data_IF_958018827831
#
_entry.id   IF_958018827831
#
_cell.length_a   1.000
_cell.length_b   1.000
_cell.length_c   1.000
_cell.angle_alpha   90.00
_cell.angle_beta   90.00
_cell.angle_gamma   90.00
#
_symmetry.space_group_name_H-M   'P 1'
#
loop_
_entity.id
_entity.type
_entity.pdbx_description
1 polymer ?
#
# COMPACT_ATOMS: atom_id res chain seq x y z
N UNK A 1 -16.68 -4.63 31.82
CA UNK A 1 -16.63 -4.31 30.32
C UNK A 1 -14.77 -4.21 30.22
N UNK A 2 -14.53 -5.15 29.60
CA UNK A 2 -12.80 -5.41 29.38
C UNK A 2 -13.01 -4.46 27.86
N UNK A 3 -12.03 -3.51 28.00
CA UNK A 3 -11.66 -2.75 26.88
C UNK A 3 -11.13 -3.92 25.77
N UNK A 4 -11.23 -4.51 25.17
CA UNK A 4 -10.73 -4.87 23.78
C UNK A 4 -9.54 -3.92 23.64
N UNK A 5 -8.36 -4.69 24.16
CA UNK A 5 -7.08 -4.40 23.05
C UNK A 5 -6.75 -4.23 21.69
N UNK A 6 -7.08 -3.37 21.03
CA UNK A 6 -6.90 -3.60 19.65
C UNK A 6 -5.66 -4.02 19.40
N UNK A 7 -5.17 -4.70 18.54
CA UNK A 7 -4.38 -5.62 18.33
C UNK A 7 -2.88 -4.59 18.05
N UNK A 8 -1.87 -4.82 18.77
CA UNK A 8 -1.14 -3.89 18.53
C UNK A 8 0.19 -4.00 16.84
N UNK A 9 0.11 -2.55 16.32
CA UNK A 9 0.53 -2.87 14.75
C UNK A 9 1.42 -3.62 14.76
N UNK A 10 1.67 -4.52 14.00
CA UNK A 10 3.22 -5.61 13.84
C UNK A 10 4.85 -4.85 14.06
N UNK A 11 5.28 -4.92 14.05
CA UNK A 11 6.56 -3.72 14.29
C UNK A 11 7.04 -4.24 13.04
N UNK A 12 6.70 -5.51 12.23
CA UNK A 12 7.08 -5.57 10.71
C UNK A 12 6.83 -3.96 10.13
N UNK A 13 5.45 -3.63 10.14
CA UNK A 13 4.77 -2.59 9.52
C UNK A 13 5.65 -1.35 9.82
N UNK A 14 6.26 -0.83 10.68
CA UNK A 14 6.86 0.57 11.19
C UNK A 14 8.00 0.86 10.39
N UNK A 15 8.77 0.34 10.41
CA UNK A 15 9.87 0.54 9.37
C UNK A 15 9.06 1.21 7.75
N UNK A 16 8.35 -0.12 6.95
CA UNK A 16 7.17 0.36 5.91
C UNK A 16 6.63 1.58 5.71
N UNK A 17 6.09 1.69 6.72
CA UNK A 17 5.32 2.67 7.35
C UNK A 17 6.20 4.32 7.24
N UNK A 18 7.27 4.28 7.88
CA UNK A 18 8.29 5.67 7.52
C UNK A 18 8.54 5.79 5.98
N UNK A 19 8.82 4.72 5.46
CA UNK A 19 9.40 4.31 4.11
C UNK A 19 7.89 5.17 3.07
N UNK A 20 6.66 4.92 3.78
CA UNK A 20 5.54 5.18 2.71
C UNK A 20 5.63 6.33 2.66
N UNK A 21 5.75 7.17 4.14
CA UNK A 21 4.95 8.32 4.47
C UNK A 21 6.54 9.31 3.71
N UNK A 22 7.46 9.25 3.56
CA UNK A 22 8.81 9.44 2.83
C UNK A 22 8.53 9.49 1.13
N UNK A 23 7.92 8.79 0.65
CA UNK A 23 7.92 8.42 -0.29
C UNK A 23 6.45 9.10 -1.36
N UNK A 24 5.30 9.09 -0.16
CA UNK A 24 4.13 9.88 -0.24
C UNK A 24 4.47 10.88 -0.19
N UNK A 25 5.41 11.52 0.90
CA UNK A 25 5.78 13.49 0.96
C UNK A 25 6.59 13.79 -0.51
N UNK A 26 7.91 12.88 -1.09
CA UNK A 26 8.62 12.79 -1.53
C UNK A 26 7.78 12.83 -3.21
N UNK A 27 6.92 12.33 -3.43
CA UNK A 27 6.04 12.37 -4.43
C UNK A 27 4.87 13.31 -4.47
N UNK A 28 4.70 14.27 -3.42
CA UNK A 28 3.90 15.01 -3.04
C UNK A 28 1.91 14.44 -3.38
N UNK A 29 1.51 13.06 -3.01
CA UNK A 29 0.38 12.27 -3.47
C UNK A 29 -0.83 13.31 -2.52
N UNK A 30 -1.02 13.94 -1.69
CA UNK A 30 -1.69 14.59 -1.11
C UNK A 30 -2.34 15.93 -2.20
N UNK A 31 -1.11 16.60 -2.14
CA UNK A 31 -1.32 17.51 -3.25
C UNK A 31 -1.13 17.72 -4.49
N UNK A 32 -0.46 16.54 -5.32
CA UNK A 32 -0.91 16.04 -6.75
C UNK A 32 -2.47 15.34 -7.05
N UNK A 33 -3.25 14.88 -5.91
CA UNK A 33 -4.28 14.36 -5.83
C UNK A 33 -5.38 15.31 -5.56
N UNK A 34 -5.47 16.45 -4.61
CA UNK A 34 -6.02 17.20 -3.94
C UNK A 34 -7.08 16.64 -2.97
N UNK A 35 -6.08 15.61 -1.86
CA UNK A 35 -6.80 15.06 -1.17
C UNK A 35 -7.11 15.59 0.31
N UNK A 36 -8.31 15.34 0.54
CA UNK A 36 -8.68 15.55 1.88
C UNK A 36 -8.34 14.67 3.11
N UNK A 37 -8.39 15.17 4.42
CA UNK A 37 -8.30 14.90 5.76
C UNK A 37 -8.16 12.99 5.77
N UNK A 38 -9.74 12.68 5.07
CA UNK A 38 -9.63 10.90 5.28
C UNK A 38 -9.36 10.82 4.15
N UNK A 39 -9.25 11.05 2.64
CA UNK A 39 -8.83 10.64 1.48
C UNK A 39 -6.89 10.31 1.76
N UNK A 40 -6.03 11.18 2.38
CA UNK A 40 -4.91 11.11 2.56
C UNK A 40 -4.35 10.19 3.78
N UNK A 41 -5.14 10.08 4.69
CA UNK A 41 -5.32 8.93 5.32
C UNK A 41 -4.93 7.78 4.72
N UNK A 42 -6.15 7.44 4.01
CA UNK A 42 -6.47 5.90 3.32
C UNK A 42 -5.37 5.82 2.52
N UNK A 43 -5.06 7.29 1.39
CA UNK A 43 -3.90 6.71 0.50
C UNK A 43 -2.67 6.55 1.25
N UNK A 44 -2.11 6.86 1.94
CA UNK A 44 -1.34 6.73 3.26
C UNK A 44 -1.15 5.12 3.41
N UNK A 45 -2.49 4.65 3.74
CA UNK A 45 -3.19 3.51 4.10
C UNK A 45 -2.31 2.24 2.75
N UNK A 46 -3.04 2.48 1.91
CA UNK A 46 -2.50 1.99 0.79
C UNK A 46 -1.24 1.95 -0.23
N UNK A 47 -0.51 2.99 -0.02
CA UNK A 47 0.89 3.36 -0.40
C UNK A 47 2.03 2.09 0.53
N UNK A 48 1.32 2.48 1.97
CA UNK A 48 1.45 1.27 3.05
C UNK A 48 1.07 -0.46 2.65
N UNK A 49 0.24 -0.64 1.96
CA UNK A 49 -0.19 -1.86 2.12
C UNK A 49 0.87 -2.12 0.70
N UNK A 50 1.00 -1.31 0.01
CA UNK A 50 1.53 -1.66 -1.49
C UNK A 50 3.25 -2.29 -1.43
N UNK A 51 3.94 -1.20 -0.21
CA UNK A 51 5.14 -1.74 -0.01
C UNK A 51 5.60 -2.96 0.67
N UNK A 52 4.20 -3.29 1.60
CA UNK A 52 4.37 -4.76 2.29
C UNK A 52 4.02 -5.63 1.57
N UNK A 53 3.11 -5.39 0.46
CA UNK A 53 2.79 -6.72 -0.39
C UNK A 53 4.36 -6.67 -1.62
N UNK A 54 5.23 -5.65 -1.51
CA UNK A 54 6.29 -5.51 -2.56
C UNK A 54 7.11 -6.34 -1.44
N UNK A 55 7.70 -6.12 -0.40
CA UNK A 55 8.51 -6.79 0.60
C UNK A 55 8.13 -8.19 0.65
N UNK A 56 7.17 -9.00 0.94
CA UNK A 56 6.34 -10.02 0.86
C UNK A 56 6.57 -10.76 -0.31
N UNK A 57 6.64 -9.94 -1.55
CA UNK A 57 7.06 -10.69 -2.82
C UNK A 57 8.24 -10.78 -3.10
N UNK A 58 9.17 -10.26 -2.54
CA UNK A 58 11.05 -10.39 -2.46
C UNK A 58 11.01 -11.09 -1.60
N UNK A 59 10.79 -11.64 -0.48
CA UNK A 59 11.29 -12.34 0.86
C UNK A 59 10.47 -14.22 0.68
N UNK A 60 9.42 -13.51 -0.34
CA UNK A 60 8.92 -15.05 -0.77
C UNK A 60 9.79 -15.03 -2.07
N UNK A 61 9.75 -14.55 -3.03
CA UNK A 61 10.85 -14.86 -4.47
C UNK A 61 12.15 -15.19 -3.94
N UNK A 62 12.50 -15.22 -2.80
CA UNK A 62 13.98 -15.36 -2.58
C UNK A 62 14.05 -16.88 -1.58
N UNK A 63 13.32 -16.96 -0.80
CA UNK A 63 12.74 -18.03 -0.03
C UNK A 63 12.26 -19.19 -1.32
N UNK A 64 11.58 -19.35 -2.32
CA UNK A 64 11.42 -19.40 -3.34
C UNK A 64 12.88 -20.07 -4.24
N UNK A 65 13.79 -19.25 -4.63
CA UNK A 65 14.89 -19.67 -4.92
C UNK A 65 15.67 -20.76 -4.94
N UNK A 66 16.56 -21.08 -6.03
CA UNK A 66 17.08 -22.81 -5.78
C UNK A 66 18.34 -22.78 -4.57
N UNK A 67 19.17 -21.47 -4.75
CA UNK A 67 20.10 -20.86 -3.61
C UNK A 67 19.70 -21.36 -2.75
N UNK A 68 18.15 -20.54 -2.13
CA UNK A 68 17.76 -20.66 -0.55
C UNK A 68 17.23 -22.20 -0.28
N UNK A 69 17.00 -23.15 -1.51
CA UNK A 69 16.43 -24.04 -1.19
C UNK A 69 18.06 -25.18 -1.04
N UNK A 70 18.95 -24.28 -1.66
CA UNK A 70 20.33 -25.16 -2.01
C UNK A 70 20.86 -25.48 -0.23
N UNK A 71 20.84 -23.60 -0.23
CA UNK A 71 21.47 -23.23 1.33
C UNK A 71 20.57 -23.93 2.73
N UNK A 72 19.39 -24.29 2.51
CA UNK A 72 18.41 -25.29 3.49
C UNK A 72 18.90 -26.93 3.72
N UNK A 73 19.36 -27.29 2.47
CA UNK A 73 19.62 -28.84 2.27
C UNK A 73 21.30 -29.16 2.65
N UNK A 74 22.29 -28.29 2.98
CA UNK A 74 23.61 -28.37 3.32
C UNK A 74 23.95 -27.84 4.73
N UNK A 75 22.76 -28.10 5.67
CA UNK A 75 22.86 -28.06 6.70
C UNK A 75 23.58 -26.89 7.71
N UNK A 76 24.26 -26.10 7.54
CA UNK A 76 24.52 -24.90 7.82
C UNK A 76 24.06 -23.81 7.85
N UNK A 77 23.21 -23.46 7.37
CA UNK A 77 21.74 -22.51 7.20
C UNK A 77 20.30 -22.71 7.78
N UNK A 78 20.30 -24.11 8.16
CA UNK A 78 18.64 -24.86 8.17
C UNK A 78 17.72 -23.66 9.15
N UNK A 79 18.96 -23.37 10.37
CA UNK A 79 17.79 -22.68 11.39
C UNK A 79 17.91 -21.15 10.79
N UNK A 80 18.56 -20.82 9.75
CA UNK A 80 18.89 -19.22 8.95
C UNK A 80 17.61 -19.45 8.01
N UNK A 81 17.27 -20.12 7.23
CA UNK A 81 15.95 -20.42 6.17
C UNK A 81 14.82 -20.60 7.12
N UNK A 82 14.39 -21.16 8.15
CA UNK A 82 13.28 -21.48 9.23
C UNK A 82 12.85 -20.18 9.70
N UNK A 83 14.45 -19.15 10.14
CA UNK A 83 14.01 -17.84 10.19
C UNK A 83 13.53 -16.60 9.38
N UNK A 84 13.64 -17.07 8.30
CA UNK A 84 13.17 -16.43 7.18
C UNK A 84 12.01 -16.56 6.73
N UNK A 85 11.49 -17.75 6.69
CA UNK A 85 10.70 -18.46 6.53
C UNK A 85 9.39 -17.96 7.58
N UNK A 86 9.43 -17.65 9.19
CA UNK A 86 9.33 -17.16 9.87
C UNK A 86 8.88 -16.05 9.62
N UNK A 87 9.99 -15.20 9.42
CA UNK A 87 9.61 -13.86 8.93
C UNK A 87 8.84 -13.18 7.68
N UNK A 88 8.96 -14.37 6.99
CA UNK A 88 7.71 -14.38 5.76
C UNK A 88 6.46 -14.08 5.89
N UNK A 89 6.31 -15.09 6.71
CA UNK A 89 4.98 -15.74 7.26
C UNK A 89 4.46 -14.45 8.79
N UNK A 90 5.49 -14.11 8.91
CA UNK A 90 4.60 -13.03 10.12
C UNK A 90 4.30 -11.09 9.33
N UNK A 91 5.31 -11.44 8.39
CA UNK A 91 4.88 -10.24 7.47
C UNK A 91 3.78 -10.18 6.22
N UNK A 92 3.33 -11.69 6.15
CA UNK A 92 2.05 -11.88 5.19
C UNK A 92 1.03 -11.82 6.67
N UNK A 93 0.83 -12.05 7.73
CA UNK A 93 0.24 -11.81 8.59
C UNK A 93 -0.05 -10.32 9.13
N UNK A 94 0.88 -9.35 8.64
CA UNK A 94 1.43 -7.95 9.06
C UNK A 94 0.41 -7.22 7.60
N UNK A 95 0.63 -7.72 6.46
CA UNK A 95 -0.03 -7.26 5.61
C UNK A 95 -1.82 -7.58 5.61
N UNK A 96 -2.02 -8.65 6.39
CA UNK A 96 -3.31 -9.02 6.49
C UNK A 96 -3.81 -8.38 7.47
N UNK A 97 -3.46 -8.16 8.40
CA UNK A 97 -3.78 -6.97 9.52
C UNK A 97 -4.49 -5.45 9.04
N UNK A 98 -3.49 -5.34 7.86
CA UNK A 98 -3.61 -3.77 6.91
C UNK A 98 -4.27 -3.32 6.02
N UNK A 99 -4.60 -4.99 5.74
CA UNK A 99 -6.23 -5.05 4.60
C UNK A 99 -7.27 -4.94 6.01
N UNK A 100 -7.20 -5.36 6.51
CA UNK A 100 -8.40 -5.48 7.81
C UNK A 100 -8.81 -3.56 8.39
N UNK A 101 -7.53 -2.96 8.21
CA UNK A 101 -7.43 -2.06 9.17
C UNK A 101 -7.94 -0.85 7.80
N UNK A 102 -7.00 -1.13 7.10
CA UNK A 102 -7.77 -0.35 5.41
C UNK A 102 -9.84 -0.79 5.19
N UNK A 103 -10.30 -1.89 5.20
CA UNK A 103 -11.72 -2.08 5.41
C UNK A 103 -12.93 -1.13 6.47
N UNK A 104 -11.63 -1.76 7.40
CA UNK A 104 -12.38 -0.34 8.68
C UNK A 104 -12.45 0.70 8.71
N UNK A 105 -11.23 1.29 7.97
CA UNK A 105 -11.34 2.48 7.44
C UNK A 105 -12.90 3.13 6.48
N UNK A 106 -12.41 2.13 5.74
CA UNK A 106 -13.46 2.24 4.13
C UNK A 106 -14.52 2.80 4.77
N UNK A 107 -14.99 1.50 5.68
CA UNK A 107 -16.26 0.98 6.30
C UNK A 107 -16.76 2.20 7.34
N UNK A 108 -16.08 2.60 7.97
CA UNK A 108 -16.12 4.03 8.91
C UNK A 108 -16.47 5.21 8.57
N UNK A 109 -15.17 5.38 7.12
CA UNK A 109 -15.19 6.74 6.65
C UNK A 109 -16.20 6.95 5.51
N UNK A 110 -16.49 5.89 4.21
CA UNK A 110 -16.74 5.49 3.23
C UNK A 110 -18.22 5.04 3.17
N UNK A 111 -19.47 5.26 4.02
CA UNK A 111 -20.54 4.45 4.13
C UNK A 111 -21.04 4.35 3.43
N UNK A 112 -20.90 4.95 1.95
CA UNK A 112 -22.11 5.36 0.66
C UNK A 112 -21.55 4.41 -0.45
N UNK A 113 -22.11 3.81 -1.02
CA UNK A 113 -21.45 3.32 -2.90
C UNK A 113 -20.79 4.15 -3.79
N UNK A 114 -21.08 5.99 -3.63
CA UNK A 114 -20.34 6.92 -4.10
C UNK A 114 -19.02 7.06 -3.44
N UNK A 115 -18.87 7.40 -2.30
CA UNK A 115 -17.78 7.64 -1.11
C UNK A 115 -16.72 6.20 -1.38
N UNK A 116 -17.20 5.21 -1.75
CA UNK A 116 -16.74 3.91 -1.64
C UNK A 116 -15.97 4.09 -2.99
N UNK A 117 -16.77 4.17 -3.76
CA UNK A 117 -16.09 4.74 -5.55
C UNK A 117 -14.96 5.57 -5.34
N UNK A 118 -15.00 6.72 -4.37
CA UNK A 118 -14.37 7.45 -4.58
C UNK A 118 -12.53 6.76 -3.72
N UNK A 119 -13.24 5.47 -2.18
CA UNK A 119 -12.18 4.82 -2.08
C UNK A 119 -11.41 4.24 -2.86
N UNK A 120 -12.06 3.49 -3.91
CA UNK A 120 -11.37 2.62 -4.63
C UNK A 120 -10.89 2.91 -5.91
N UNK A 121 -11.10 4.23 -6.35
CA UNK A 121 -10.31 5.46 -7.03
C UNK A 121 -8.93 6.00 -6.55
N UNK A 122 -9.06 6.15 -5.04
CA UNK A 122 -7.88 6.38 -4.74
C UNK A 122 -7.17 4.77 -4.26
N UNK A 123 -7.37 3.85 -4.13
CA UNK A 123 -6.81 1.99 -4.43
C UNK A 123 -6.13 2.13 -5.29
N UNK A 124 -6.94 2.32 -6.95
CA UNK A 124 -6.39 2.26 -8.08
C UNK A 124 -5.65 3.31 -8.29
N UNK A 125 -5.46 4.47 -8.14
CA UNK A 125 -3.90 5.70 -7.90
C UNK A 125 -2.78 5.39 -7.42
N UNK A 126 -3.25 5.02 -6.11
CA UNK A 126 -1.79 4.69 -5.51
C UNK A 126 -1.28 3.15 -6.21
N UNK A 127 -1.77 2.19 -6.05
CA UNK A 127 -1.62 1.08 -6.85
C UNK A 127 -0.93 1.37 -8.55
N UNK A 128 -1.20 2.04 -9.01
CA UNK A 128 -0.71 2.40 -10.19
C UNK A 128 0.54 3.36 -10.15
N UNK A 129 0.37 4.56 -8.86
CA UNK A 129 1.78 5.21 -8.71
C UNK A 129 3.14 3.84 -8.64
N UNK A 130 2.44 3.18 -7.29
CA UNK A 130 3.48 2.25 -6.68
C UNK A 130 4.14 1.27 -8.22
N UNK A 131 3.44 0.82 -8.73
CA UNK A 131 3.61 -0.05 -9.92
C UNK A 131 4.93 0.95 -10.86
N UNK A 132 3.94 2.02 -11.33
CA UNK A 132 5.22 2.22 -12.07
C UNK A 132 6.58 3.04 -11.22
N UNK A 133 6.25 2.82 -10.03
CA UNK A 133 7.58 3.25 -9.38
C UNK A 133 8.60 2.08 -8.97
N UNK A 134 7.75 0.75 -9.11
CA UNK A 134 8.83 -0.20 -9.16
C UNK A 134 9.74 -0.32 -10.06
N UNK A 135 10.91 -0.63 -9.33
CA UNK A 135 11.79 -1.11 -10.53
C UNK A 135 11.91 -2.29 -11.69
N UNK A 136 12.16 -2.59 -12.85
CA UNK A 136 12.57 -3.85 -13.07
C UNK A 136 12.88 -5.15 -11.88
N UNK A 137 12.10 -6.32 -12.05
CA UNK A 137 12.79 -7.32 -11.37
C UNK A 137 13.68 -8.05 -11.07
N UNK A 138 14.84 -7.16 -12.05
CA UNK A 138 16.44 -7.77 -12.47
C UNK A 138 16.92 -6.68 -10.91
N UNK A 139 16.53 -6.05 -10.24
CA UNK A 139 16.97 -5.19 -9.26
C UNK A 139 17.42 -5.41 -8.06
N UNK A 140 18.34 -5.85 -6.88
CA UNK A 140 18.70 -6.04 -5.62
C UNK A 140 17.91 -5.85 -5.02
N UNK A 141 17.02 -4.51 -5.08
CA UNK A 141 16.12 -4.36 -3.81
C UNK A 141 14.96 -3.09 -4.52
N UNK A 142 13.46 -4.14 -4.67
CA UNK A 142 12.74 -3.18 -5.37
C UNK A 142 12.18 -1.86 -4.16
N UNK A 143 12.07 -2.24 -3.28
CA UNK A 143 11.57 -1.05 -2.39
C UNK A 143 12.08 -0.03 -1.89
N UNK A 144 13.85 -0.29 -2.20
CA UNK A 144 14.95 0.91 -2.19
C UNK A 144 15.00 1.91 -3.13
N UNK A 145 14.43 0.95 -4.34
CA UNK A 145 15.16 1.45 -5.67
C UNK A 145 13.84 2.54 -5.88
N UNK A 146 12.85 2.27 -5.72
CA UNK A 146 11.22 3.25 -5.69
C UNK A 146 11.82 4.80 -5.98
N UNK A 147 11.72 4.49 -7.52
CA UNK A 147 11.67 6.25 -7.54
C UNK A 147 10.93 6.20 -9.16
N UNK A 148 10.15 7.91 -9.12
CA UNK A 148 9.76 8.56 -9.88
C UNK A 148 10.16 9.58 -10.94
N UNK A 149 10.78 10.11 -12.05
CA UNK A 149 10.51 11.23 -12.53
C UNK A 149 9.40 12.10 -12.34
N UNK A 150 9.57 13.92 -12.36
CA UNK A 150 8.47 14.64 -12.19
C UNK A 150 7.66 14.42 -13.46
N UNK A 151 7.67 14.14 -14.77
CA UNK A 151 7.08 13.76 -15.83
C UNK A 151 5.95 12.57 -15.48
N UNK A 152 7.00 11.56 -15.07
CA UNK A 152 5.94 10.32 -15.22
C UNK A 152 4.48 10.85 -13.71
N UNK A 153 5.23 11.46 -12.45
CA UNK A 153 4.52 11.95 -11.71
C UNK A 153 3.21 13.08 -11.95
N UNK A 154 3.51 14.32 -12.70
CA UNK A 154 2.74 14.47 -13.74
C UNK A 154 1.57 13.90 -14.55
N UNK A 155 2.00 13.05 -15.31
CA UNK A 155 1.53 11.79 -16.34
C UNK A 155 0.63 11.38 -15.25
N UNK A 156 0.94 11.04 -14.53
CA UNK A 156 0.27 10.39 -13.08
C UNK A 156 -1.08 10.78 -12.63
N UNK A 157 -0.48 12.72 -12.24
CA UNK A 157 -1.45 13.22 -11.90
C UNK A 157 -2.44 13.48 -12.80
N UNK A 158 -2.80 13.82 -14.23
CA UNK A 158 -3.59 14.62 -15.08
C UNK A 158 -4.10 12.91 -15.23
N UNK A 159 -3.75 11.51 -14.82
CA UNK A 159 -4.70 11.13 -15.54
C UNK A 159 -5.82 10.37 -13.75
N UNK A 160 -5.32 10.80 -12.78
CA UNK A 160 -6.12 10.29 -11.79
C UNK A 160 -6.63 11.49 -11.08
N UNK A 161 -6.13 12.56 -10.92
CA UNK A 161 -6.65 14.03 -10.28
C UNK A 161 -8.55 14.30 -10.84
N UNK A 162 -8.38 14.17 -12.15
CA UNK A 162 -9.54 14.66 -13.00
C UNK A 162 -11.24 13.26 -12.14
N UNK A 163 -10.37 12.33 -12.01
CA UNK A 163 -11.53 11.11 -11.60
C UNK A 163 -11.66 11.02 -10.18
N UNK A 164 -11.10 11.77 -9.06
CA UNK A 164 -11.20 12.20 -7.94
C UNK A 164 -12.29 13.36 -7.70
N UNK A 165 -12.14 14.06 -8.73
CA UNK A 165 -13.36 15.45 -8.78
C UNK A 165 -14.49 14.68 -9.48
N UNK A 166 -14.31 14.15 -10.54
CA UNK A 166 -15.61 13.26 -11.49
C UNK A 166 -16.48 13.03 -9.90
N UNK A 167 -15.96 12.26 -9.39
CA UNK A 167 -16.53 11.63 -8.02
C UNK A 167 -16.64 12.35 -7.34
N UNK A 168 -16.84 13.67 -7.17
CA UNK A 168 -17.29 14.77 -6.30
C UNK A 168 -18.46 15.42 -6.56
N UNK A 169 -18.21 15.65 -8.67
CA UNK A 169 -19.65 16.77 -9.47
C UNK A 169 -20.69 15.88 -9.11
N UNK A 170 -20.66 14.55 -9.52
CA UNK A 170 -21.96 13.79 -9.96
C UNK A 170 -22.65 13.45 -8.19
N UNK A 171 -22.33 13.96 -7.47
CA UNK A 171 -22.91 14.13 -5.74
C UNK A 171 -23.73 15.19 -6.15
N UNK A 172 -23.05 16.55 -6.26
CA UNK A 172 -23.69 17.55 -6.33
C UNK A 172 -25.12 17.89 -7.30
N UNK A 173 -25.19 16.99 -8.57
CA UNK A 173 -25.92 16.59 -9.22
C UNK A 173 -27.35 15.85 -8.90
N UNK A 174 -26.85 14.86 -8.15
CA UNK A 174 -27.67 13.63 -7.83
C UNK A 174 -28.33 14.05 -6.29
N UNK A 175 -27.74 15.35 -5.99
CA UNK A 175 -28.27 15.64 -4.37
C UNK A 175 -29.70 16.94 -4.80
N UNK A 176 -29.45 17.55 -5.37
CA UNK A 176 -30.29 18.92 -6.51
C UNK A 176 -31.24 18.11 -7.11
N UNK A 177 -31.16 16.49 -7.60
CA UNK A 177 -32.51 15.84 -8.02
C UNK A 177 -33.73 15.15 -7.55
N UNK A 178 -33.19 15.27 -6.44
CA UNK A 178 -33.95 14.46 -4.92
C UNK A 178 -34.36 15.58 -3.96
N UNK A 179 -33.98 16.82 -4.16
CA UNK A 179 -34.57 18.01 -3.35
C UNK A 179 -35.62 18.51 -4.70
#
# INVERSE_FOLDING_TARGET
MGKEQKPETPPEIYTIRVRAQQLFSFWQVARRLDLKENDWKLAMAFVTERLTRTDVYETTSFLNSPIAVAMAKFGFSRGSVEAAERRDKRRRNALEFQREEIKAQIEANYPNPEQRQRARTIELAINSLVAEATPPATTVSLLNNMTLSNGQLDTWTTRWRPQLVQTATTNALNTYAKS
#
